data_IF_203215634881
#
_entry.id   IF_203215634881
#
_cell.length_a   1.000
_cell.length_b   1.000
_cell.length_c   1.000
_cell.angle_alpha   90.00
_cell.angle_beta   90.00
_cell.angle_gamma   90.00
#
_symmetry.space_group_name_H-M   'P 1'
#
loop_
_entity.id
_entity.type
_entity.pdbx_description
1 polymer ?
#
# COMPACT_ATOMS: atom_id res chain seq x y z
N UNK A 1 27.92 108.67 27.70
CA UNK A 1 27.65 107.91 26.99
C UNK A 1 27.63 106.59 26.27
N UNK A 2 26.67 106.26 26.47
CA UNK A 2 25.00 106.42 26.25
C UNK A 2 24.73 106.23 24.60
N UNK A 3 25.34 105.16 23.85
CA UNK A 3 25.37 105.42 22.34
C UNK A 3 25.03 103.98 22.09
N UNK A 4 25.48 102.95 22.86
CA UNK A 4 25.09 101.76 22.71
C UNK A 4 24.35 100.74 22.90
N UNK A 5 23.37 101.25 23.89
CA UNK A 5 21.94 101.13 24.96
C UNK A 5 21.12 100.45 23.86
N UNK A 6 20.73 100.76 22.70
CA UNK A 6 19.53 100.65 21.64
C UNK A 6 19.93 99.35 20.76
N UNK A 7 21.52 98.51 20.83
CA UNK A 7 21.46 97.92 19.77
C UNK A 7 20.88 96.50 20.18
N UNK A 8 21.12 96.19 21.65
CA UNK A 8 20.33 94.85 22.20
C UNK A 8 19.15 95.21 22.01
N UNK A 9 18.01 95.64 22.51
CA UNK A 9 16.86 95.24 21.71
C UNK A 9 16.34 95.06 20.47
N UNK A 10 17.04 95.63 19.63
CA UNK A 10 16.76 95.70 18.28
C UNK A 10 17.39 94.03 17.57
N UNK A 11 18.15 94.03 17.98
CA UNK A 11 18.73 92.14 17.46
C UNK A 11 17.85 91.35 18.00
N UNK A 12 17.35 91.35 19.40
CA UNK A 12 15.84 90.31 19.54
C UNK A 12 14.95 90.37 18.72
N UNK A 13 14.60 92.02 18.44
CA UNK A 13 13.18 91.67 16.88
C UNK A 13 13.39 90.33 15.76
N UNK A 14 14.55 90.03 15.93
CA UNK A 14 14.98 89.35 14.41
C UNK A 14 14.73 88.36 14.22
N UNK A 15 14.53 88.09 15.40
CA UNK A 15 14.72 86.25 15.69
C UNK A 15 13.06 85.44 15.44
N UNK A 16 12.05 85.89 14.98
CA UNK A 16 11.09 84.51 14.30
C UNK A 16 11.06 84.36 13.29
N UNK A 17 12.37 83.58 12.86
CA UNK A 17 12.45 83.21 11.61
C UNK A 17 13.40 81.85 11.65
N UNK A 18 13.11 81.04 12.77
CA UNK A 18 12.90 79.47 12.93
C UNK A 18 11.47 79.00 12.50
N UNK A 19 11.25 78.70 11.48
CA UNK A 19 9.98 78.20 11.23
C UNK A 19 9.84 76.98 10.50
N UNK A 20 9.79 75.80 11.61
CA UNK A 20 9.88 74.39 11.27
C UNK A 20 9.12 74.30 9.85
N UNK A 21 9.47 73.95 8.62
CA UNK A 21 9.35 73.01 7.68
C UNK A 21 7.83 72.15 8.18
N UNK A 22 6.61 72.54 7.02
CA UNK A 22 5.92 71.37 8.17
C UNK A 22 5.82 69.90 7.14
N UNK A 23 6.14 68.45 8.21
CA UNK A 23 6.17 67.62 7.59
C UNK A 23 4.96 67.40 7.11
N UNK A 24 4.96 66.97 5.40
CA UNK A 24 3.84 66.66 4.93
C UNK A 24 3.45 65.08 5.37
N UNK A 25 2.30 65.39 6.42
CA UNK A 25 1.94 63.89 6.87
C UNK A 25 1.25 63.31 5.65
N UNK A 26 1.69 62.35 5.27
CA UNK A 26 1.10 61.22 4.37
C UNK A 26 0.25 60.99 4.81
N UNK A 27 -0.94 61.99 3.91
CA UNK A 27 -2.24 61.29 4.74
C UNK A 27 -2.92 60.54 3.60
N UNK A 28 -1.69 59.27 3.28
CA UNK A 28 -2.14 57.93 2.65
C UNK A 28 -2.88 57.58 4.01
N UNK A 29 -4.39 57.54 3.75
CA UNK A 29 -5.77 57.19 4.32
C UNK A 29 -5.25 55.09 4.55
N UNK A 30 -5.05 54.63 5.94
CA UNK A 30 -4.67 53.71 5.75
C UNK A 30 -5.60 52.48 5.41
N UNK A 31 -5.76 51.91 4.34
CA UNK A 31 -6.87 51.28 3.44
C UNK A 31 -6.56 49.83 4.28
N UNK A 32 -7.90 48.83 4.42
CA UNK A 32 -7.66 47.87 4.61
C UNK A 32 -7.33 46.76 3.64
N UNK A 33 -6.40 46.03 3.27
CA UNK A 33 -6.20 45.29 2.16
C UNK A 33 -5.83 43.97 2.71
N UNK A 34 -6.68 43.16 1.89
CA UNK A 34 -6.75 41.46 1.78
C UNK A 34 -5.79 41.01 0.68
N UNK A 35 -4.84 40.68 1.30
CA UNK A 35 -4.11 39.80 0.21
C UNK A 35 -4.79 38.29 0.03
N UNK A 36 -5.29 38.47 -1.22
CA UNK A 36 -6.12 36.76 -1.55
C UNK A 36 -5.06 36.07 -1.64
N UNK A 37 -4.90 35.05 -1.34
CA UNK A 37 -3.63 33.93 -1.58
C UNK A 37 -4.75 32.72 -1.65
N UNK A 38 -4.38 31.96 -3.03
CA UNK A 38 -4.96 31.05 -3.40
C UNK A 38 -4.56 29.64 -2.71
N UNK A 39 -5.33 30.00 -1.40
CA UNK A 39 -5.09 28.38 -0.59
C UNK A 39 -5.98 28.74 0.17
N UNK A 40 -7.22 27.99 -0.31
CA UNK A 40 -8.50 26.82 0.05
C UNK A 40 -8.57 26.00 -1.25
N UNK A 41 -7.69 25.06 -1.28
CA UNK A 41 -8.50 23.77 -1.43
C UNK A 41 -9.47 23.45 -1.36
N UNK A 42 -10.55 23.56 -1.89
CA UNK A 42 -12.26 22.89 -2.05
C UNK A 42 -11.92 21.16 -1.45
N UNK A 43 -11.58 21.11 -0.67
CA UNK A 43 -11.47 19.05 -0.30
C UNK A 43 -12.79 18.69 0.06
N UNK A 44 -13.26 18.52 -0.81
CA UNK A 44 -14.59 17.79 -1.26
C UNK A 44 -14.68 16.22 -0.39
N UNK A 45 -15.05 15.94 0.82
CA UNK A 45 -14.94 15.26 2.01
C UNK A 45 -16.51 14.16 1.12
N UNK A 46 -16.12 13.02 1.02
CA UNK A 46 -17.36 11.93 0.59
C UNK A 46 -16.88 10.90 1.31
N UNK A 47 -17.69 10.23 2.04
CA UNK A 47 -18.17 9.31 2.79
C UNK A 47 -17.77 7.93 2.11
N UNK A 48 -17.16 7.24 2.41
CA UNK A 48 -16.73 5.42 1.54
C UNK A 48 -16.38 4.48 2.54
N UNK A 49 -16.34 3.40 2.34
CA UNK A 49 -16.14 2.56 2.94
C UNK A 49 -14.77 1.57 2.23
N UNK A 50 -13.62 1.18 3.02
CA UNK A 50 -12.41 0.81 2.35
C UNK A 50 -12.89 -1.03 2.57
N UNK A 51 -12.83 -1.43 1.76
CA UNK A 51 -13.32 -2.98 1.49
C UNK A 51 -11.85 -3.73 1.28
N UNK A 52 -11.87 -5.05 1.38
CA UNK A 52 -10.32 -5.86 1.14
C UNK A 52 -10.92 -5.80 -0.41
N UNK A 53 -9.60 -5.60 -1.33
CA UNK A 53 -10.05 -5.71 -3.00
C UNK A 53 -9.80 -7.22 -3.63
N UNK A 54 -9.11 -8.21 -2.80
CA UNK A 54 -9.53 -9.47 -2.63
C UNK A 54 -9.54 -10.23 -1.83
N UNK A 55 -10.54 -11.16 -1.43
CA UNK A 55 -10.88 -11.83 -0.29
C UNK A 55 -10.56 -13.53 -0.81
N UNK A 56 -9.88 -14.32 -0.07
CA UNK A 56 -9.92 -15.83 -0.39
C UNK A 56 -10.68 -16.35 0.89
N UNK A 57 -11.31 -16.99 0.51
CA UNK A 57 -11.57 -18.40 1.32
C UNK A 57 -11.01 -19.70 1.29
N UNK A 58 -10.64 -20.23 2.19
CA UNK A 58 -9.77 -21.32 2.44
C UNK A 58 -9.96 -22.28 3.20
N UNK A 59 -10.16 -23.41 2.17
CA UNK A 59 -10.42 -24.52 3.17
C UNK A 59 -10.52 -26.37 2.64
N UNK A 60 -10.18 -27.03 2.85
CA UNK A 60 -9.93 -28.22 2.44
C UNK A 60 -10.76 -28.55 1.30
N UNK A 61 -10.09 -29.41 -0.03
CA UNK A 61 -10.75 -29.36 -1.17
C UNK A 61 -11.33 -31.06 -0.80
N UNK A 62 -10.65 -31.89 0.01
CA UNK A 62 -10.95 -33.03 0.92
C UNK A 62 -11.45 -32.61 2.44
N UNK A 63 -12.44 -34.25 2.95
CA UNK A 63 -13.04 -34.20 4.12
C UNK A 63 -12.27 -34.66 4.51
N UNK A 64 -11.47 -34.31 6.17
CA UNK A 64 -10.71 -34.92 6.98
C UNK A 64 -10.39 -34.46 8.37
N UNK A 65 -9.90 -35.23 9.07
CA UNK A 65 -9.60 -34.46 10.62
C UNK A 65 -8.16 -33.63 10.47
N UNK A 66 -8.30 -32.85 11.28
CA UNK A 66 -6.96 -31.42 11.21
C UNK A 66 -6.00 -32.39 11.71
N UNK A 67 -5.12 -32.63 11.98
CA UNK A 67 -3.97 -32.99 12.81
C UNK A 67 -2.14 -31.81 12.90
N UNK A 68 -2.77 -30.84 12.67
CA UNK A 68 -1.74 -29.76 12.60
C UNK A 68 -2.06 -28.71 12.05
N UNK A 69 -1.74 -27.07 13.10
CA UNK A 69 -2.04 -26.02 12.92
C UNK A 69 -0.90 -25.25 12.57
N UNK A 70 -0.56 -25.21 11.47
CA UNK A 70 0.90 -23.68 11.43
C UNK A 70 0.60 -22.52 11.64
N UNK A 71 -0.67 -21.99 11.99
CA UNK A 71 -0.77 -20.69 11.52
C UNK A 71 -1.71 -20.16 12.78
N UNK A 72 -1.45 -18.70 13.27
CA UNK A 72 -2.42 -18.46 14.22
C UNK A 72 -3.60 -17.07 13.79
N UNK A 73 -4.76 -16.93 14.52
CA UNK A 73 -5.39 -15.71 13.75
C UNK A 73 -4.90 -14.64 14.02
N UNK A 74 -4.42 -14.09 12.65
CA UNK A 74 -3.83 -12.57 12.47
C UNK A 74 -2.52 -12.43 12.02
N UNK A 75 -2.15 -13.83 11.95
CA UNK A 75 -1.15 -14.16 11.31
C UNK A 75 -0.51 -14.20 9.47
N UNK A 76 0.40 -13.26 8.93
CA UNK A 76 0.38 -12.85 7.09
C UNK A 76 0.85 -14.25 7.24
N UNK A 77 0.07 -14.60 5.75
CA UNK A 77 0.54 -16.01 5.18
C UNK A 77 0.63 -15.21 3.90
N UNK A 78 1.68 -16.21 3.13
CA UNK A 78 1.94 -16.20 1.93
C UNK A 78 1.12 -17.39 0.65
N UNK A 79 1.32 -17.36 -0.52
CA UNK A 79 1.37 -18.59 -1.18
C UNK A 79 2.03 -19.16 -1.48
N UNK A 80 1.19 -20.84 -1.21
CA UNK A 80 1.83 -21.70 -0.90
C UNK A 80 2.75 -22.52 0.12
N UNK A 81 2.29 -21.51 1.35
CA UNK A 81 2.06 -21.53 2.55
C UNK A 81 1.60 -22.63 3.27
N UNK A 82 2.01 -24.09 4.04
CA UNK A 82 0.69 -24.52 4.76
C UNK A 82 0.58 -24.24 5.61
N UNK A 83 -0.72 -24.10 5.51
CA UNK A 83 -1.34 -23.33 7.14
C UNK A 83 -1.97 -24.69 7.84
N UNK A 84 -2.49 -25.30 7.07
CA UNK A 84 -3.07 -26.71 7.88
C UNK A 84 -2.57 -28.02 7.95
N UNK A 85 -2.45 -28.77 8.42
CA UNK A 85 -2.16 -30.60 7.77
C UNK A 85 -3.91 -31.24 7.80
N UNK A 86 -4.06 -32.38 7.56
CA UNK A 86 -4.94 -32.88 7.58
C UNK A 86 -4.33 -34.13 7.89
N UNK A 87 -5.22 -35.30 7.94
CA UNK A 87 -4.65 -36.76 8.28
C UNK A 87 -4.97 -37.18 7.42
N UNK A 88 -4.03 -38.18 6.60
CA UNK A 88 -3.79 -38.54 5.05
C UNK A 88 -3.83 -40.18 4.95
N UNK A 89 -4.03 -40.87 6.10
CA UNK A 89 -3.66 -41.93 6.31
C UNK A 89 -4.53 -42.85 5.32
N UNK A 90 -5.44 -42.56 4.97
CA UNK A 90 -6.44 -43.41 4.10
C UNK A 90 -6.54 -43.02 2.53
N UNK A 91 -6.11 -41.71 2.67
CA UNK A 91 -5.76 -41.45 0.99
C UNK A 91 -4.12 -42.06 0.68
N UNK A 92 -3.51 -42.42 1.39
CA UNK A 92 -2.03 -42.98 1.70
C UNK A 92 -2.46 -44.32 1.21
N UNK A 93 -3.10 -45.10 1.65
CA UNK A 93 -3.22 -46.35 1.45
C UNK A 93 -4.59 -46.63 0.70
N UNK A 94 -5.08 -45.48 -0.46
CA UNK A 94 -5.61 -45.41 -0.99
C UNK A 94 -4.84 -45.19 -2.44
N UNK A 95 -3.67 -45.07 -2.47
CA UNK A 95 -2.89 -44.22 -3.54
C UNK A 95 -1.90 -45.77 -3.65
N UNK A 96 -1.32 -46.24 -2.50
CA UNK A 96 -0.63 -47.58 -2.45
C UNK A 96 -1.36 -48.83 -3.50
N UNK A 97 -3.02 -48.57 -2.74
CA UNK A 97 -3.90 -49.26 -4.07
C UNK A 97 -3.92 -49.17 -5.40
N UNK A 98 -4.12 -48.42 -5.24
CA UNK A 98 -4.37 -47.71 -7.10
C UNK A 98 -2.83 -47.92 -7.59
N UNK A 99 -1.38 -47.19 -7.21
CA UNK A 99 -0.13 -47.54 -7.64
C UNK A 99 -0.23 -49.62 -8.06
N UNK A 100 -0.38 -50.04 -6.39
CA UNK A 100 -0.50 -51.48 -7.01
C UNK A 100 -1.49 -52.19 -8.14
N UNK A 101 -2.71 -51.58 -8.34
CA UNK A 101 -3.81 -51.83 -9.33
C UNK A 101 -2.89 -51.34 -10.84
N UNK A 102 -1.92 -50.22 -10.72
CA UNK A 102 -1.60 -49.84 -12.07
C UNK A 102 -0.19 -50.60 -12.67
N UNK A 103 0.47 -51.29 -10.93
CA UNK A 103 1.63 -52.08 -11.54
C UNK A 103 1.27 -53.55 -11.96
N UNK A 104 0.29 -54.14 -11.37
CA UNK A 104 -0.84 -55.41 -11.88
C UNK A 104 -1.12 -55.43 -13.52
N UNK A 105 -1.25 -54.12 -13.90
CA UNK A 105 -2.10 -54.63 -15.24
C UNK A 105 -0.97 -54.28 -16.15
N UNK A 106 0.24 -52.99 -15.78
CA UNK A 106 1.60 -53.27 -16.20
C UNK A 106 1.97 -54.90 -16.84
N UNK A 107 2.13 -55.55 -15.61
CA UNK A 107 2.48 -56.41 -15.40
C UNK A 107 1.74 -57.61 -16.64
N UNK A 108 0.42 -57.39 -16.81
CA UNK A 108 -0.27 -58.25 -17.04
C UNK A 108 -0.29 -57.78 -18.48
N UNK A 109 0.05 -56.55 -19.42
CA UNK A 109 0.14 -56.17 -20.78
C UNK A 109 1.17 -56.65 -20.87
N UNK A 110 2.72 -56.71 -20.14
CA UNK A 110 3.74 -57.22 -20.27
C UNK A 110 4.28 -58.71 -20.90
N UNK A 111 3.23 -59.13 -19.91
CA UNK A 111 2.92 -61.00 -19.96
C UNK A 111 2.14 -61.27 -21.21
N UNK A 112 0.87 -60.14 -21.95
CA UNK A 112 0.34 -60.61 -23.08
C UNK A 112 1.29 -60.18 -24.42
N UNK A 113 1.94 -59.19 -24.08
CA UNK A 113 2.64 -58.57 -25.22
C UNK A 113 3.69 -59.41 -25.81
N UNK A 114 4.05 -60.64 -24.12
CA UNK A 114 5.13 -61.45 -24.72
C UNK A 114 4.37 -62.77 -25.10
N UNK A 115 3.37 -63.13 -24.77
CA UNK A 115 2.82 -64.27 -25.35
C UNK A 115 2.50 -64.25 -26.98
N UNK A 116 2.31 -62.62 -27.31
CA UNK A 116 1.88 -62.39 -28.55
C UNK A 116 2.85 -62.47 -29.50
N UNK A 117 4.03 -62.51 -29.07
CA UNK A 117 5.65 -62.27 -29.21
C UNK A 117 5.67 -63.82 -29.97
N UNK A 118 5.85 -64.41 -28.62
CA UNK A 118 5.81 -66.27 -28.59
C UNK A 118 5.30 -66.94 -29.84
N UNK A 119 3.82 -66.18 -30.15
CA UNK A 119 2.84 -67.04 -30.90
C UNK A 119 3.13 -66.84 -32.17
N UNK A 120 3.66 -65.61 -32.40
CA UNK A 120 3.80 -65.32 -34.09
C UNK A 120 5.54 -65.74 -34.03
N UNK A 121 6.48 -66.15 -33.65
CA UNK A 121 7.19 -66.58 -34.04
C UNK A 121 7.11 -68.24 -33.76
N UNK A 122 6.22 -69.00 -33.09
CA UNK A 122 5.87 -70.07 -33.45
C UNK A 122 4.77 -70.11 -34.82
N UNK A 123 4.19 -69.49 -35.59
CA UNK A 123 3.28 -69.62 -36.67
C UNK A 123 4.59 -69.23 -37.77
N UNK A 124 5.49 -68.95 -37.61
CA UNK A 124 6.77 -68.84 -38.79
C UNK A 124 7.75 -70.05 -38.91
N UNK A 125 7.25 -70.95 -38.03
CA UNK A 125 8.31 -71.90 -38.07
C UNK A 125 7.58 -73.37 -38.24
N UNK A 126 6.16 -73.70 -38.33
CA UNK A 126 5.37 -74.27 -38.83
C UNK A 126 5.03 -74.00 -40.40
#
# INVERSE_FOLDING_TARGET
>A
MARFAHIVPIALLLLPACRDEPQVRDERRAVAVQRIGADAGIGTTYAGEIRSAFESQIGFEVAGRIVERRIDLGSSVHAGQTLLRLDNSDYARALDSAAAQSGSARTAAAVQQADLARSRELLKQG
#
